data_IF_490321744384
#
_entry.id   IF_490321744384
#
_cell.length_a   1.000
_cell.length_b   1.000
_cell.length_c   1.000
_cell.angle_alpha   90.00
_cell.angle_beta   90.00
_cell.angle_gamma   90.00
#
_symmetry.space_group_name_H-M   'P 1'
#
loop_
_entity.id
_entity.type
_entity.pdbx_description
1 polymer ?
#
# COMPACT_ATOMS: atom_id res chain seq x y z
N UNK A 1 4.49 19.78 -17.85
CA UNK A 1 3.94 18.60 -17.15
C UNK A 1 3.38 18.72 -15.67
N UNK A 2 1.78 18.70 -15.57
CA UNK A 2 1.48 18.85 -14.12
C UNK A 2 1.40 18.09 -13.11
N UNK A 3 3.13 18.68 -12.42
CA UNK A 3 3.52 17.67 -11.31
C UNK A 3 3.06 17.60 -9.89
N UNK A 4 2.03 18.59 -10.49
CA UNK A 4 1.38 19.30 -8.55
C UNK A 4 0.57 18.02 -8.31
N UNK A 5 -0.62 16.90 -9.06
CA UNK A 5 -0.94 16.10 -8.70
C UNK A 5 -0.36 14.91 -7.38
N UNK A 6 0.72 15.06 -7.92
CA UNK A 6 1.33 13.32 -7.15
C UNK A 6 2.21 13.51 -5.74
N UNK A 7 2.31 15.13 -6.07
CA UNK A 7 3.26 15.80 -4.84
C UNK A 7 2.60 15.83 -3.38
N UNK A 8 1.08 15.67 -3.70
CA UNK A 8 -0.38 15.82 -2.54
C UNK A 8 -0.17 14.23 -1.86
N UNK A 9 -0.06 13.34 -2.82
CA UNK A 9 -0.36 11.68 -2.76
C UNK A 9 0.71 11.25 -2.14
N UNK A 10 2.00 11.68 -2.13
CA UNK A 10 2.90 11.15 -1.50
C UNK A 10 2.85 10.83 0.10
N UNK A 11 2.16 11.73 1.09
CA UNK A 11 2.02 11.51 2.51
C UNK A 11 1.08 10.18 2.57
N UNK A 12 -0.11 10.14 1.27
CA UNK A 12 -1.17 9.08 2.08
C UNK A 12 -0.61 7.99 1.02
N UNK A 13 0.13 7.66 0.06
CA UNK A 13 0.94 6.27 -0.05
C UNK A 13 2.07 6.19 1.14
N UNK A 14 2.54 6.84 1.19
CA UNK A 14 3.33 6.36 2.50
C UNK A 14 3.07 6.02 3.97
N UNK A 15 1.58 6.49 4.08
CA UNK A 15 0.68 6.01 5.06
C UNK A 15 0.51 4.96 5.00
N UNK A 16 -0.01 4.52 3.23
CA UNK A 16 -0.63 3.08 2.76
C UNK A 16 1.02 1.65 3.67
N UNK A 17 1.80 2.58 2.75
CA UNK A 17 3.18 1.48 3.20
C UNK A 17 3.61 1.80 4.47
N UNK A 18 3.63 2.52 5.11
CA UNK A 18 4.43 3.05 6.45
C UNK A 18 3.43 2.83 7.71
N UNK A 19 2.11 3.16 7.44
CA UNK A 19 0.92 3.37 8.60
C UNK A 19 0.40 1.89 9.32
N UNK A 20 0.03 1.55 10.42
CA UNK A 20 -0.68 0.96 11.00
C UNK A 20 -2.21 0.91 11.04
N UNK A 21 -2.59 1.99 11.02
CA UNK A 21 -4.00 2.31 11.13
C UNK A 21 -4.88 1.97 10.07
N UNK A 22 -5.96 0.41 10.45
CA UNK A 22 -6.28 -0.01 9.71
C UNK A 22 -7.72 0.67 8.89
N UNK A 23 -8.69 1.62 9.85
CA UNK A 23 -9.59 2.45 9.19
C UNK A 23 -8.66 3.49 8.45
N UNK A 24 -7.76 4.49 8.85
CA UNK A 24 -7.31 5.01 7.83
C UNK A 24 -6.78 4.63 6.35
N UNK A 25 -6.10 2.97 6.55
CA UNK A 25 -5.09 2.83 5.20
C UNK A 25 -6.82 2.56 4.39
N UNK A 26 -7.42 2.02 5.05
CA UNK A 26 -9.07 1.31 4.12
C UNK A 26 -9.37 2.71 3.67
N UNK A 27 -9.71 3.68 4.39
CA UNK A 27 -10.19 4.88 3.81
C UNK A 27 -9.88 5.69 2.72
N UNK A 28 -8.15 5.40 2.57
CA UNK A 28 -6.83 5.93 1.54
C UNK A 28 -7.30 4.95 0.03
N UNK A 29 -7.45 3.50 0.37
CA UNK A 29 -7.34 2.72 -0.76
C UNK A 29 -8.83 2.79 -1.31
N UNK A 30 -9.96 3.06 -0.15
CA UNK A 30 -11.16 2.95 -0.83
C UNK A 30 -11.47 4.75 -1.75
N UNK A 31 -10.77 5.72 -0.99
CA UNK A 31 -10.87 7.25 -1.80
C UNK A 31 -10.07 7.07 -3.20
N UNK A 32 -8.72 6.44 -3.24
CA UNK A 32 -8.44 6.72 -4.73
C UNK A 32 -8.36 5.16 -5.40
N UNK A 33 -9.27 4.32 -4.72
CA UNK A 33 -10.24 3.13 -5.75
C UNK A 33 -9.16 2.14 -5.84
N UNK A 34 -8.12 2.18 -5.27
CA UNK A 34 -7.03 1.02 -4.99
C UNK A 34 -7.84 -0.45 -5.13
N UNK A 35 -7.44 -1.03 -6.00
CA UNK A 35 -7.85 -2.53 -6.44
C UNK A 35 -6.94 -3.33 -5.99
N UNK A 36 -5.17 -3.01 -5.93
CA UNK A 36 -3.90 -2.97 -5.58
C UNK A 36 -3.19 -2.86 -5.50
N UNK A 37 -2.28 -3.45 -4.38
CA UNK A 37 -1.36 -3.14 -3.56
C UNK A 37 0.40 -3.59 -4.15
N UNK A 38 1.03 -3.46 -5.02
CA UNK A 38 2.31 -4.06 -5.59
C UNK A 38 3.21 -3.76 -4.06
N UNK A 39 4.09 -4.47 -3.31
CA UNK A 39 5.13 -4.48 -2.67
C UNK A 39 6.38 -5.11 -3.26
N UNK A 40 7.30 -4.21 -3.92
CA UNK A 40 8.40 -4.95 -4.25
C UNK A 40 9.63 -4.73 -3.96
N UNK A 41 11.42 -4.59 -4.75
CA UNK A 41 12.26 -4.06 -3.83
C UNK A 41 12.29 -2.49 -3.90
N UNK A 42 11.86 -1.74 -5.07
CA UNK A 42 11.51 0.00 -4.86
C UNK A 42 10.87 -0.12 -3.48
N UNK A 43 9.55 -0.27 -3.94
CA UNK A 43 8.76 0.08 -2.54
C UNK A 43 9.31 -0.30 -0.71
N UNK A 44 10.22 -1.26 -0.89
CA UNK A 44 10.93 -1.90 0.42
C UNK A 44 11.84 -0.21 0.76
N UNK A 45 12.28 -0.76 -0.65
CA UNK A 45 13.52 0.54 -0.25
C UNK A 45 13.01 1.77 -0.07
N UNK A 46 11.58 2.04 -0.84
CA UNK A 46 11.83 3.61 -0.39
C UNK A 46 10.77 3.97 0.85
N UNK A 47 9.98 3.20 1.04
CA UNK A 47 8.82 3.09 2.16
C UNK A 47 9.51 2.51 3.33
N UNK A 48 10.45 1.58 3.50
CA UNK A 48 10.76 0.73 4.83
C UNK A 48 9.40 0.24 5.82
N UNK A 49 9.03 -0.81 4.80
CA UNK A 49 7.83 -0.95 5.39
C UNK A 49 7.81 -1.40 6.69
N UNK A 50 6.75 -1.25 7.88
CA UNK A 50 7.25 -2.08 9.19
C UNK A 50 6.37 -3.21 9.49
N UNK A 51 7.06 -4.74 9.80
CA UNK A 51 6.09 -5.69 10.08
C UNK A 51 4.22 -5.25 10.34
N UNK A 52 4.12 -4.35 11.36
CA UNK A 52 3.13 -3.91 11.62
C UNK A 52 2.06 -3.29 10.30
N UNK A 53 2.71 -2.31 9.35
CA UNK A 53 2.32 -2.23 8.30
C UNK A 53 1.73 -3.09 7.30
N UNK A 54 3.19 -4.33 7.15
CA UNK A 54 2.18 -5.28 6.19
C UNK A 54 1.42 -6.40 7.00
N UNK A 55 1.51 -6.77 8.33
CA UNK A 55 -0.02 -7.12 8.95
C UNK A 55 -1.10 -6.19 8.79
N UNK A 56 -1.48 -5.14 9.02
CA UNK A 56 -1.95 -4.24 7.85
C UNK A 56 -2.56 -4.55 7.03
N UNK A 57 -1.68 -4.56 6.19
CA UNK A 57 -1.95 -5.01 4.65
C UNK A 57 -3.14 -6.38 4.44
N UNK A 58 -2.35 -7.19 5.49
CA UNK A 58 -2.59 -8.62 5.11
C UNK A 58 -4.24 -8.46 6.00
N UNK A 59 -4.29 -8.10 6.99
CA UNK A 59 -5.64 -7.87 7.30
C UNK A 59 -7.17 -6.81 6.49
N UNK A 60 -6.56 -6.26 5.60
CA UNK A 60 -7.45 -5.33 4.98
C UNK A 60 -7.23 -5.52 3.30
N UNK A 61 -6.28 -6.99 2.63
CA UNK A 61 -6.35 -6.97 1.56
C UNK A 61 -6.18 -8.90 1.22
N UNK A 62 -6.26 -9.36 0.27
CA UNK A 62 -5.69 -10.29 -0.23
C UNK A 62 -4.44 -10.61 -0.30
N UNK A 63 -3.52 -11.31 -0.39
CA UNK A 63 -1.88 -11.75 -1.09
C UNK A 63 -2.73 -12.58 -1.89
N UNK A 64 -2.56 -11.67 -3.57
CA UNK A 64 -3.35 -12.79 -4.61
C UNK A 64 -1.82 -13.32 -5.77
N UNK A 65 -0.56 -12.34 -5.29
CA UNK A 65 0.45 -12.88 -5.54
C UNK A 65 1.80 -12.81 -4.88
N UNK A 66 2.64 -13.71 -4.40
CA UNK A 66 3.71 -13.75 -3.57
C UNK A 66 4.97 -14.36 -4.11
N UNK A 67 6.19 -13.97 -4.10
CA UNK A 67 7.67 -14.64 -3.70
C UNK A 67 8.53 -13.92 -3.18
N UNK A 68 9.80 -14.37 -3.54
CA UNK A 68 10.19 -14.23 -2.84
C UNK A 68 10.75 -12.51 -2.77
N UNK A 69 10.86 -12.01 -4.50
CA UNK A 69 10.63 -10.75 -4.12
C UNK A 69 9.79 -9.64 -4.23
N UNK A 70 8.75 -10.71 -4.42
CA UNK A 70 7.08 -9.04 -4.75
C UNK A 70 6.18 -9.93 -4.07
N UNK A 71 5.40 -8.88 -3.08
CA UNK A 71 3.49 -9.13 -2.70
C UNK A 71 3.25 -8.70 -3.70
N UNK A 72 1.65 -8.94 -4.28
CA UNK A 72 0.48 -8.16 -4.70
C UNK A 72 -0.57 -8.70 -3.72
N UNK A 73 -1.04 -7.12 -3.11
CA UNK A 73 -2.57 -7.26 -2.59
C UNK A 73 -3.58 -7.15 -3.35
N UNK A 74 -4.77 -7.66 -3.15
CA UNK A 74 -6.14 -7.09 -3.87
C UNK A 74 -7.21 -7.55 -3.44
N UNK A 75 -8.41 -7.02 -3.53
CA UNK A 75 -9.61 -7.42 -3.00
C UNK A 75 -9.82 -8.72 -3.84
N UNK A 76 -10.56 -9.91 -2.83
CA UNK A 76 -10.54 -11.25 -3.63
C UNK A 76 -11.97 -10.92 -4.40
N UNK A 77 -11.81 -11.52 -5.55
CA UNK A 77 -13.37 -11.38 -6.63
C UNK A 77 -13.81 -13.04 -5.89
#
# INVERSE_FOLDING_TARGET
GNYEVPALREPDIATIYQGHDLPQTRTLLEEYGIHYVYLGPLERERYHPSPAALSKLDRLMTRVYENDLVIIYGYGY
#
